data_IF_373533189348
#
_entry.id   IF_373533189348
#
_cell.length_a   1.000
_cell.length_b   1.000
_cell.length_c   1.000
_cell.angle_alpha   90.00
_cell.angle_beta   90.00
_cell.angle_gamma   90.00
#
_symmetry.space_group_name_H-M   'P 1'
#
loop_
_entity.id
_entity.type
_entity.pdbx_description
1 polymer ?
#
# COMPACT_ATOMS: atom_id res chain seq x y z
N UNK A 1 -28.15 8.74 29.45
CA UNK A 1 -27.44 9.45 29.28
C UNK A 1 -25.88 9.84 29.12
N UNK A 2 -25.05 9.33 30.08
CA UNK A 2 -23.78 9.31 29.91
C UNK A 2 -23.65 8.10 29.37
N UNK A 3 -24.22 7.17 29.42
CA UNK A 3 -23.98 5.83 28.79
C UNK A 3 -23.26 6.08 27.69
N UNK A 4 -23.99 7.56 26.83
CA UNK A 4 -23.55 6.84 24.96
C UNK A 4 -21.97 7.57 24.90
N UNK A 5 -21.39 8.30 25.72
CA UNK A 5 -19.97 8.57 25.61
C UNK A 5 -19.19 7.60 25.56
N UNK A 6 -19.72 6.59 26.79
CA UNK A 6 -18.76 5.17 26.71
C UNK A 6 -18.88 4.73 25.49
N UNK A 7 -20.17 4.62 24.64
CA UNK A 7 -19.92 4.01 23.03
C UNK A 7 -19.11 4.72 22.40
N UNK A 8 -19.12 6.02 22.56
CA UNK A 8 -18.25 6.83 21.66
C UNK A 8 -16.69 6.41 21.55
N UNK A 9 -16.47 6.13 22.97
CA UNK A 9 -15.20 6.09 23.12
C UNK A 9 -14.39 4.60 22.62
N UNK A 10 -15.38 3.86 22.89
CA UNK A 10 -14.75 2.32 22.45
C UNK A 10 -14.93 2.25 20.72
N UNK A 11 -15.62 3.01 19.93
CA UNK A 11 -15.64 3.26 18.45
C UNK A 11 -14.21 4.22 18.39
N UNK A 12 -13.62 4.89 19.12
CA UNK A 12 -12.60 5.59 18.83
C UNK A 12 -11.38 4.55 18.77
N UNK A 13 -11.80 3.30 19.71
CA UNK A 13 -10.62 3.07 20.18
C UNK A 13 -9.95 1.84 18.81
N UNK A 14 -11.30 1.45 18.67
CA UNK A 14 -11.29 0.68 17.69
C UNK A 14 -10.27 1.03 16.01
N UNK A 15 -10.73 2.60 16.05
CA UNK A 15 -10.06 3.05 14.73
C UNK A 15 -8.37 3.16 15.25
N UNK A 16 -8.42 3.31 16.30
CA UNK A 16 -6.93 3.50 16.61
C UNK A 16 -5.75 2.15 16.41
N UNK A 17 -6.82 1.18 16.58
CA UNK A 17 -6.68 0.02 16.46
C UNK A 17 -5.57 -0.08 15.57
N UNK A 18 -6.59 0.52 14.37
CA UNK A 18 -6.34 0.13 13.15
C UNK A 18 -5.01 0.26 12.44
N UNK A 19 -4.31 1.52 12.83
CA UNK A 19 -2.93 2.46 12.34
C UNK A 19 -2.06 1.37 12.49
N UNK A 20 -2.39 0.55 13.36
CA UNK A 20 -0.78 -0.76 12.97
C UNK A 20 -0.20 -0.76 12.02
N UNK A 21 -1.22 -1.02 11.01
CA UNK A 21 -0.13 -1.66 9.47
C UNK A 21 -0.90 0.05 9.15
N UNK A 22 0.58 0.55 8.50
CA UNK A 22 0.50 1.81 7.96
C UNK A 22 1.11 2.10 6.84
N UNK A 23 0.50 1.25 6.01
CA UNK A 23 1.29 1.96 4.28
C UNK A 23 0.40 2.38 3.47
N UNK A 24 0.55 3.52 3.00
CA UNK A 24 -0.41 4.22 1.99
C UNK A 24 -0.34 3.72 0.70
N UNK A 25 -0.89 3.33 -0.12
CA UNK A 25 -1.14 2.97 -1.19
C UNK A 25 -1.70 3.61 -2.14
N UNK A 26 -1.15 3.82 -3.39
CA UNK A 26 -1.77 4.50 -4.32
C UNK A 26 -1.75 3.69 -5.82
N UNK A 27 -2.89 3.23 -6.38
CA UNK A 27 -2.72 2.97 -7.79
C UNK A 27 -3.21 3.53 -8.80
N UNK A 28 -2.69 3.70 -9.64
CA UNK A 28 -2.70 4.86 -11.02
C UNK A 28 -2.88 3.58 -12.29
N UNK A 29 -3.88 3.91 -12.85
CA UNK A 29 -3.90 2.94 -14.19
C UNK A 29 -3.25 4.02 -15.02
N UNK A 30 -2.62 2.59 -15.91
CA UNK A 30 -1.20 3.55 -17.02
C UNK A 30 -1.41 3.29 -18.15
N UNK A 31 -3.09 2.48 -18.38
CA UNK A 31 -2.88 2.33 -19.93
C UNK A 31 -3.21 0.65 -19.77
N UNK A 32 -3.84 0.25 -21.31
CA UNK A 32 -3.58 -1.08 -21.43
C UNK A 32 -3.10 -1.93 -20.48
N UNK A 33 -4.40 -2.67 -19.45
CA UNK A 33 -3.37 -3.55 -18.24
C UNK A 33 -2.11 -3.34 -17.36
N UNK A 34 -1.66 -1.82 -17.60
CA UNK A 34 -0.20 -1.18 -16.74
C UNK A 34 -0.55 -0.56 -15.60
N UNK A 35 -0.28 -0.91 -14.60
CA UNK A 35 -0.65 -0.07 -13.42
C UNK A 35 0.49 0.66 -12.76
N UNK A 36 0.10 2.11 -12.02
CA UNK A 36 1.58 2.54 -11.20
C UNK A 36 0.70 1.78 -9.47
N UNK A 37 1.69 1.42 -8.87
CA UNK A 37 1.48 1.25 -7.43
C UNK A 37 2.56 2.38 -6.78
N UNK A 38 1.97 2.90 -5.91
CA UNK A 38 2.77 3.26 -4.96
C UNK A 38 2.45 3.69 -3.59
N UNK A 39 3.72 2.92 -2.90
CA UNK A 39 3.88 2.24 -1.77
C UNK A 39 4.69 3.52 -0.36
N UNK A 40 4.24 4.15 0.25
CA UNK A 40 4.75 4.84 1.55
C UNK A 40 4.62 4.15 2.17
N UNK A 41 5.73 3.81 3.45
CA UNK A 41 5.49 3.43 4.34
C UNK A 41 6.06 4.19 5.72
N UNK A 42 6.22 3.85 6.45
CA UNK A 42 6.37 4.67 8.12
C UNK A 42 7.80 4.63 8.45
N UNK A 43 8.30 5.19 9.00
CA UNK A 43 10.01 5.37 9.39
C UNK A 43 10.19 4.41 9.93
N UNK A 44 9.62 3.15 9.86
CA UNK A 44 10.41 1.86 10.57
C UNK A 44 10.23 0.87 9.52
N UNK A 45 9.73 1.03 8.50
CA UNK A 45 9.44 0.30 7.05
C UNK A 45 10.82 0.15 6.58
N UNK A 46 11.30 -0.95 6.33
CA UNK A 46 12.29 -1.20 5.42
C UNK A 46 11.65 -1.47 3.74
N UNK A 47 12.73 -1.46 3.17
CA UNK A 47 12.64 -1.32 1.67
C UNK A 47 12.13 -3.02 1.41
N UNK A 48 12.27 -3.63 2.32
CA UNK A 48 12.14 -5.60 2.13
C UNK A 48 10.68 -5.26 2.00
N UNK A 49 9.68 -4.62 3.27
CA UNK A 49 9.02 -4.51 3.40
C UNK A 49 8.03 -3.52 2.57
N UNK A 50 8.31 -2.93 1.68
CA UNK A 50 7.68 -2.05 1.24
C UNK A 50 7.85 -3.31 -0.70
N UNK A 51 8.52 -3.77 -0.85
CA UNK A 51 8.96 -4.74 -1.77
C UNK A 51 7.22 -5.98 -1.66
N UNK A 52 7.74 -6.43 -0.30
CA UNK A 52 6.45 -7.59 0.28
C UNK A 52 5.37 -6.87 -0.18
N UNK A 53 4.99 -5.56 0.43
CA UNK A 53 3.72 -5.18 0.13
C UNK A 53 3.37 -5.20 -1.11
N UNK A 54 4.12 -4.61 -2.00
CA UNK A 54 4.43 -4.42 -3.39
C UNK A 54 3.69 -5.55 -4.53
N UNK A 55 4.27 -6.75 -3.78
CA UNK A 55 4.24 -7.66 -4.62
C UNK A 55 3.33 -8.44 -4.17
N UNK A 56 2.70 -8.66 -2.74
CA UNK A 56 1.14 -8.69 -2.29
C UNK A 56 -0.26 -7.90 -3.17
N UNK A 57 0.40 -6.80 -3.16
CA UNK A 57 -0.60 -5.77 -3.74
C UNK A 57 -1.39 -6.38 -5.25
N UNK A 58 -0.14 -6.39 -6.26
CA UNK A 58 0.40 -6.60 -7.09
C UNK A 58 -0.54 -8.35 -7.71
N UNK A 59 -0.44 -9.03 -6.80
CA UNK A 59 -0.77 -10.62 -6.82
C UNK A 59 -2.58 -10.00 -6.03
N UNK A 60 -2.92 -9.26 -5.82
CA UNK A 60 -4.25 -8.94 -5.42
C UNK A 60 -5.05 -8.59 -6.86
N UNK A 61 -4.20 -7.74 -7.51
CA UNK A 61 -4.66 -6.86 -8.37
C UNK A 61 -4.86 -8.12 -9.88
N UNK A 62 -3.43 -8.64 -10.18
CA UNK A 62 -3.43 -9.39 -11.57
C UNK A 62 -3.41 -10.91 -11.20
N UNK A 63 -3.42 -11.28 -10.52
CA UNK A 63 -3.60 -12.87 -9.75
C UNK A 63 -2.02 -13.26 -10.04
N UNK A 64 -1.93 -14.29 -10.43
CA UNK A 64 -0.31 -14.84 -10.59
C UNK A 64 0.44 -14.31 -12.20
N UNK A 65 -0.42 -13.80 -12.94
CA UNK A 65 -0.08 -13.55 -14.47
C UNK A 65 -0.08 -11.85 -14.19
N UNK A 66 1.31 -12.18 -13.94
CA UNK A 66 1.32 -10.18 -14.21
C UNK A 66 3.92 -10.22 -14.12
N UNK A 67 3.58 -9.02 -14.87
CA UNK A 67 5.01 -8.40 -15.09
C UNK A 67 5.85 -7.73 -14.26
N UNK A 68 6.41 -6.82 -13.50
CA UNK A 68 6.82 -6.21 -13.19
C UNK A 68 7.73 -5.20 -13.96
N UNK A 69 7.41 -4.14 -14.39
CA UNK A 69 8.19 -3.88 -15.29
C UNK A 69 9.27 -2.61 -14.67
N UNK A 70 8.98 -1.86 -13.50
CA UNK A 70 9.84 -1.32 -12.98
C UNK A 70 9.46 -0.80 -11.27
N UNK A 71 10.93 -1.21 -10.62
CA UNK A 71 10.80 -0.66 -9.15
C UNK A 71 11.78 0.72 -8.72
N UNK A 72 11.02 1.33 -7.77
CA UNK A 72 12.02 2.75 -7.81
C UNK A 72 11.92 2.73 -6.50
N UNK A 73 12.72 2.88 -5.49
CA UNK A 73 12.65 3.22 -4.03
C UNK A 73 13.34 4.89 -3.59
N UNK A 74 12.34 5.63 -3.07
CA UNK A 74 12.64 6.75 -2.79
C UNK A 74 12.33 7.51 -1.49
N UNK A 75 13.13 8.31 -0.96
CA UNK A 75 13.05 8.49 0.22
C UNK A 75 12.19 10.00 0.34
N UNK A 76 11.44 10.22 1.52
CA UNK A 76 10.77 11.38 1.88
C UNK A 76 11.09 11.33 3.10
N UNK A 77 11.37 13.00 3.60
CA UNK A 77 11.86 13.10 4.49
C UNK A 77 10.05 14.01 5.04
N UNK A 78 9.96 13.58 6.27
CA UNK A 78 8.75 14.11 7.17
C UNK A 78 9.31 13.71 8.72
N UNK A 79 8.77 15.03 9.12
CA UNK A 79 9.10 15.62 10.70
C UNK A 79 10.44 15.07 11.12
N UNK A 80 11.69 15.10 10.11
CA UNK A 80 12.88 14.70 10.57
C UNK A 80 13.07 13.26 10.14
N UNK A 81 12.10 12.52 10.00
CA UNK A 81 12.27 11.21 9.64
C UNK A 81 12.36 10.96 8.24
N UNK A 82 13.48 9.45 7.67
CA UNK A 82 13.59 8.92 6.60
C UNK A 82 12.22 8.73 6.36
N UNK A 83 11.46 8.53 5.57
CA UNK A 83 10.85 7.66 4.83
C UNK A 83 10.70 6.38 3.74
N UNK A 84 10.85 5.57 3.32
CA UNK A 84 10.94 4.83 2.33
C UNK A 84 9.24 5.06 1.66
N UNK A 85 9.62 5.45 -0.29
CA UNK A 85 8.85 5.24 -0.49
C UNK A 85 8.86 4.10 -1.55
N UNK A 86 8.39 3.02 -2.27
CA UNK A 86 8.27 2.44 -3.82
C UNK A 86 7.29 2.91 -4.64
N UNK A 87 7.75 3.06 -5.80
CA UNK A 87 6.89 3.26 -6.79
C UNK A 87 7.47 1.94 -7.69
N UNK A 88 6.23 1.46 -8.28
CA UNK A 88 6.55 0.10 -9.34
C UNK A 88 5.68 0.10 -10.43
N UNK A 89 6.07 -0.13 -11.80
CA UNK A 89 5.30 -0.43 -12.26
C UNK A 89 4.86 -1.70 -12.84
N UNK A 90 3.83 -2.11 -12.82
CA UNK A 90 3.95 -3.52 -13.64
C UNK A 90 2.22 -3.74 -14.24
N UNK A 91 2.45 -5.05 -14.70
CA UNK A 91 1.54 -5.46 -16.35
C UNK A 91 0.59 -6.46 -15.81
N UNK A 92 -0.68 -6.48 -15.85
CA UNK A 92 -1.07 -7.88 -15.69
C UNK A 92 -1.69 -8.54 -17.22
N UNK A 93 -1.19 -9.91 -17.27
CA UNK A 93 -1.58 -10.58 -18.48
C UNK A 93 -3.04 -10.87 -18.21
N UNK A 94 -3.64 -10.53 -19.46
CA UNK A 94 -5.16 -10.56 -19.84
C UNK A 94 -5.31 -12.28 -19.45
N UNK A 95 -6.35 -12.90 -19.03
CA UNK A 95 -6.03 -14.47 -18.83
C UNK A 95 -7.09 -14.58 -20.16
N UNK A 96 -7.10 -14.12 -20.85
CA UNK A 96 -8.14 -14.40 -21.92
C UNK A 96 -8.89 -15.64 -22.22
N UNK A 97 -9.38 -15.56 -21.90
CA UNK A 97 -9.80 -16.48 -22.32
C UNK A 97 -10.17 -16.86 -22.32
N UNK A 98 -9.86 -16.97 -22.18
CA UNK A 98 -10.12 -17.99 -22.87
C UNK A 98 -10.35 -18.23 -22.45
#
# INVERSE_FOLDING_TARGET
MKKMSHILLLVLSLILTNKASSFETKLSPQGSDKYNLSIKGDAKSSEKNLRDVFQNKVNEICGTRFEIISIKIEYESEEGAKINVLNGTFKCFVKSQM
#
